data_IF_280084844341
#
_entry.id   IF_280084844341
#
_cell.length_a   1.000
_cell.length_b   1.000
_cell.length_c   1.000
_cell.angle_alpha   90.00
_cell.angle_beta   90.00
_cell.angle_gamma   90.00
#
_symmetry.space_group_name_H-M   'P 1'
#
loop_
_entity.id
_entity.type
_entity.pdbx_description
1 polymer ?
#
# COMPACT_ATOMS: atom_id res chain seq x y z
N UNK A 1 -1.81 -10.30 9.22
CA UNK A 1 -2.50 -9.52 10.19
C UNK A 1 -3.48 -8.90 9.15
N UNK A 2 -4.63 -8.49 9.79
CA UNK A 2 -5.79 -7.71 9.09
C UNK A 2 -5.02 -6.98 7.87
N UNK A 3 -5.46 -7.21 6.97
CA UNK A 3 -5.15 -6.29 5.15
C UNK A 3 -3.91 -7.24 4.43
N UNK A 4 -3.31 -7.70 5.17
CA UNK A 4 -1.78 -8.72 3.92
C UNK A 4 -2.51 -9.34 2.93
N UNK A 5 -3.52 -10.36 3.69
CA UNK A 5 -4.20 -11.75 2.11
C UNK A 5 -4.77 -10.44 1.10
N UNK A 6 -5.48 -9.35 1.59
CA UNK A 6 -5.53 -8.01 0.65
C UNK A 6 -5.03 -7.91 -0.41
N UNK A 7 -4.00 -6.97 0.18
CA UNK A 7 -2.72 -6.42 -0.50
C UNK A 7 -2.10 -7.70 -1.54
N UNK A 8 -2.20 -8.79 -0.73
CA UNK A 8 -1.38 -9.91 -1.91
C UNK A 8 -2.24 -10.05 -2.97
N UNK A 9 -3.64 -10.47 -2.73
CA UNK A 9 -4.66 -10.68 -3.64
C UNK A 9 -4.63 -9.72 -5.08
N UNK A 10 -4.60 -7.93 -4.41
CA UNK A 10 -4.80 -7.10 -5.14
C UNK A 10 -3.95 -6.69 -6.14
N UNK A 11 -2.58 -6.98 -5.20
CA UNK A 11 -1.15 -7.10 -6.27
C UNK A 11 -1.43 -7.73 -7.46
N UNK A 12 -1.35 -9.45 -6.95
CA UNK A 12 -2.27 -10.25 -8.00
C UNK A 12 -2.67 -9.94 -9.56
N UNK A 13 -4.17 -9.57 -8.32
CA UNK A 13 -4.97 -9.15 -9.46
C UNK A 13 -4.79 -8.44 -10.65
N UNK A 14 -4.55 -7.06 -9.93
CA UNK A 14 -3.81 -5.93 -10.88
C UNK A 14 -2.40 -6.00 -11.75
N UNK A 15 -2.13 -6.57 -11.04
CA UNK A 15 -0.52 -7.00 -11.67
C UNK A 15 0.15 -5.69 -11.44
N UNK A 16 0.21 -5.26 -10.14
CA UNK A 16 0.83 -4.22 -9.36
C UNK A 16 1.75 -4.42 -8.50
N UNK A 17 2.74 -3.83 -8.11
CA UNK A 17 3.26 -3.88 -6.93
C UNK A 17 3.73 -2.54 -6.34
N UNK A 18 3.09 -3.41 -4.85
CA UNK A 18 2.25 -2.25 -3.74
C UNK A 18 3.20 -1.93 -2.63
N UNK A 19 3.89 -0.93 -2.54
CA UNK A 19 4.44 -0.74 -1.32
C UNK A 19 3.53 0.03 -0.62
N UNK A 20 3.85 -0.61 0.93
CA UNK A 20 2.66 -0.71 2.27
C UNK A 20 4.53 -0.25 3.53
N UNK A 21 3.87 1.74 3.41
CA UNK A 21 4.10 2.32 4.90
C UNK A 21 3.55 2.00 6.06
N UNK A 22 4.27 1.62 7.00
CA UNK A 22 3.54 2.00 8.27
C UNK A 22 3.68 3.02 8.99
N UNK A 23 2.83 3.95 9.35
CA UNK A 23 3.27 5.26 10.41
C UNK A 23 2.90 4.91 11.83
N UNK A 24 3.42 5.46 13.04
CA UNK A 24 3.11 5.85 14.14
C UNK A 24 1.97 6.89 13.77
N UNK A 25 1.53 7.13 15.07
CA UNK A 25 0.55 8.08 16.05
C UNK A 25 0.86 9.51 15.73
N UNK A 26 2.31 10.00 15.42
CA UNK A 26 3.00 10.84 14.53
C UNK A 26 3.28 11.34 13.41
N UNK A 27 2.44 10.21 12.71
CA UNK A 27 2.65 9.92 10.90
C UNK A 27 4.13 9.89 10.67
N UNK A 28 4.78 9.36 11.48
CA UNK A 28 6.38 9.24 10.87
C UNK A 28 6.34 7.63 10.87
N UNK A 29 6.97 7.63 9.53
CA UNK A 29 7.06 6.42 8.83
C UNK A 29 8.36 5.03 10.13
N UNK A 30 7.04 3.91 10.65
CA UNK A 30 7.71 2.85 10.73
C UNK A 30 8.30 1.60 10.05
N UNK A 31 7.71 1.43 9.34
CA UNK A 31 8.14 0.16 8.30
C UNK A 31 7.58 0.70 6.87
N UNK A 32 8.34 0.00 6.27
CA UNK A 32 7.97 0.15 4.23
C UNK A 32 8.19 -1.18 3.87
N UNK A 33 7.30 -2.14 3.15
CA UNK A 33 7.21 -3.50 2.65
C UNK A 33 6.72 -3.23 1.31
N UNK A 34 7.26 -3.92 0.16
CA UNK A 34 6.93 -4.25 -1.23
C UNK A 34 6.59 -5.27 -1.75
N UNK A 35 5.40 -5.78 -1.46
CA UNK A 35 4.35 -6.50 -2.62
C UNK A 35 5.06 -6.49 -4.04
N UNK A 36 5.50 -7.61 -4.77
CA UNK A 36 5.63 -7.41 -5.84
C UNK A 36 5.71 -9.10 -6.67
N UNK A 37 5.02 -8.29 -8.06
CA UNK A 37 4.62 -9.33 -8.79
C UNK A 37 5.50 -9.14 -10.30
N UNK A 38 5.43 -10.47 -11.09
CA UNK A 38 6.34 -10.06 -12.13
C UNK A 38 5.33 -9.80 -13.36
N UNK A 39 6.39 -8.66 -14.22
CA UNK A 39 5.91 -7.59 -15.15
C UNK A 39 4.74 -6.75 -14.57
N UNK A 40 5.30 -6.07 -13.50
CA UNK A 40 3.94 -5.01 -12.65
C UNK A 40 3.66 -4.18 -14.12
N UNK A 41 2.73 -3.41 -14.21
CA UNK A 41 2.18 -2.72 -14.76
C UNK A 41 2.06 -1.08 -14.06
N UNK A 42 1.70 -0.99 -12.80
CA UNK A 42 1.53 0.13 -12.31
C UNK A 42 2.43 -0.03 -11.07
N UNK A 43 2.73 0.79 -10.26
CA UNK A 43 3.03 0.79 -8.75
C UNK A 43 2.61 1.51 -8.06
N UNK A 44 1.77 1.16 -6.86
CA UNK A 44 1.25 1.90 -6.00
C UNK A 44 1.80 2.07 -4.08
N UNK A 45 1.38 3.06 -3.61
CA UNK A 45 1.57 3.43 -2.36
C UNK A 45 0.72 3.42 -1.17
N UNK A 46 0.78 2.64 -0.31
CA UNK A 46 -0.19 2.22 0.73
C UNK A 46 0.39 3.00 2.12
N UNK A 47 -0.33 3.85 2.59
CA UNK A 47 -0.19 4.14 3.60
C UNK A 47 -1.13 3.37 5.26
N UNK A 48 -0.52 2.79 6.17
CA UNK A 48 -1.16 2.46 7.36
C UNK A 48 -0.77 3.29 8.58
N UNK A 49 -1.88 3.45 8.99
CA UNK A 49 -1.78 4.24 10.55
C UNK A 49 -2.70 3.79 11.29
N UNK A 50 -3.04 3.00 12.20
CA UNK A 50 -3.24 2.19 13.03
C UNK A 50 -4.32 0.82 11.77
N UNK A 51 -5.16 0.77 12.42
CA UNK A 51 -6.66 0.23 11.73
C UNK A 51 -6.97 0.49 10.19
N UNK A 52 -6.38 1.60 9.73
CA UNK A 52 -6.77 2.59 8.58
C UNK A 52 -5.82 2.48 7.32
N UNK A 53 -6.22 2.26 6.78
CA UNK A 53 -5.00 2.55 5.24
C UNK A 53 -5.90 4.27 4.25
N UNK A 54 -4.51 4.78 3.74
CA UNK A 54 -4.86 5.76 2.93
C UNK A 54 -3.67 5.57 1.85
N UNK A 55 -4.15 6.14 0.70
CA UNK A 55 -3.78 6.01 -0.27
C UNK A 55 -3.52 7.57 -1.70
N UNK A 56 -2.75 8.03 -1.99
CA UNK A 56 -2.61 8.91 -3.11
C UNK A 56 -3.02 8.43 -4.63
N UNK A 57 -4.04 9.51 -4.73
CA UNK A 57 -4.65 9.02 -5.93
C UNK A 57 -5.02 10.46 -6.73
N UNK A 58 -3.90 10.18 -8.17
CA UNK A 58 -3.79 11.39 -9.09
C UNK A 58 -5.26 12.22 -9.04
N UNK A 59 -5.48 13.13 -8.83
CA UNK A 59 -6.90 13.61 -9.08
C UNK A 59 -7.98 13.87 -8.15
N UNK A 60 -7.34 13.31 -6.83
CA UNK A 60 -8.88 13.89 -5.81
C UNK A 60 -7.93 15.07 -5.44
N UNK A 61 -8.26 16.51 -5.73
CA UNK A 61 -7.65 17.92 -4.94
C UNK A 61 -9.01 17.66 -3.88
N UNK A 62 -8.52 17.67 -2.33
CA UNK A 62 -9.30 18.23 -1.25
C UNK A 62 -9.86 19.26 -1.76
#
# INVERSE_FOLDING_TARGET
>A
MPGELEIDAAMKMHAWNITLKTVDNACRLVSSFTYSVENATKDLVLVRGGGFFAVEVDGYLL
#
